data_IF_833261474961
#
_entry.id   IF_833261474961
#
_cell.length_a   1.000
_cell.length_b   1.000
_cell.length_c   1.000
_cell.angle_alpha   90.00
_cell.angle_beta   90.00
_cell.angle_gamma   90.00
#
_symmetry.space_group_name_H-M   'P 1'
#
loop_
_entity.id
_entity.type
_entity.pdbx_description
1 polymer ?
#
# COMPACT_ATOMS: atom_id res chain seq x y z
N UNK A 1 11.05 -47.51 13.10
CA UNK A 1 9.41 -46.06 13.26
C UNK A 1 10.59 -44.97 14.09
N UNK A 2 10.46 -44.15 13.26
CA UNK A 2 11.03 -43.38 13.39
C UNK A 2 10.34 -41.47 13.02
N UNK A 3 9.60 -41.24 14.17
CA UNK A 3 8.72 -39.99 14.05
C UNK A 3 9.45 -39.06 13.87
N UNK A 4 9.57 -38.39 12.62
CA UNK A 4 10.34 -37.07 11.70
C UNK A 4 9.17 -35.76 12.85
N UNK A 5 9.65 -35.62 14.00
CA UNK A 5 9.10 -34.04 14.50
C UNK A 5 9.39 -33.02 13.33
N UNK A 6 8.46 -32.67 12.76
CA UNK A 6 8.67 -31.31 11.67
C UNK A 6 8.62 -30.05 12.73
N UNK A 7 9.83 -29.27 12.42
CA UNK A 7 9.44 -27.72 13.05
C UNK A 7 9.00 -27.30 12.68
N UNK A 8 7.65 -26.87 13.06
CA UNK A 8 6.24 -25.86 12.42
C UNK A 8 6.88 -24.59 11.96
N UNK A 9 8.09 -24.34 12.32
CA UNK A 9 8.28 -22.54 12.57
C UNK A 9 8.55 -22.28 11.00
N UNK A 10 9.43 -22.70 10.03
CA UNK A 10 9.50 -22.15 8.72
C UNK A 10 8.49 -22.03 7.24
N UNK A 11 7.47 -23.18 7.91
CA UNK A 11 6.28 -22.97 6.72
C UNK A 11 5.38 -21.58 7.51
N UNK A 12 5.44 -21.72 8.69
CA UNK A 12 4.89 -20.37 9.25
C UNK A 12 5.37 -18.98 8.38
N UNK A 13 6.56 -18.81 8.64
CA UNK A 13 6.88 -17.61 7.97
C UNK A 13 6.53 -17.14 6.29
N UNK A 14 6.42 -18.47 5.33
CA UNK A 14 6.54 -18.16 4.08
C UNK A 14 4.80 -18.05 3.95
N UNK A 15 3.72 -18.77 4.52
CA UNK A 15 2.72 -18.43 4.78
C UNK A 15 2.21 -16.95 5.38
N UNK A 16 2.97 -16.81 6.79
CA UNK A 16 3.10 -15.68 7.20
C UNK A 16 3.27 -14.15 6.24
N UNK A 17 3.90 -14.23 5.35
CA UNK A 17 3.97 -12.94 4.35
C UNK A 17 3.07 -12.92 3.19
N UNK A 18 2.32 -14.22 3.30
CA UNK A 18 0.68 -13.98 2.39
C UNK A 18 -0.29 -13.73 3.21
N UNK A 19 -0.84 -14.19 4.26
CA UNK A 19 -1.55 -14.78 5.40
C UNK A 19 -1.56 -13.80 6.25
N UNK A 20 -0.56 -13.15 7.06
CA UNK A 20 -0.28 -12.33 8.42
C UNK A 20 -0.29 -11.45 7.59
N UNK A 21 -1.69 -10.75 8.04
CA UNK A 21 -2.38 -9.08 7.31
C UNK A 21 -1.62 -8.31 6.94
N UNK A 22 -2.57 -7.72 5.72
CA UNK A 22 -1.84 -6.41 5.32
C UNK A 22 -0.74 -6.34 6.02
N UNK A 23 0.52 -6.66 6.24
CA UNK A 23 1.67 -5.53 6.42
C UNK A 23 1.48 -4.91 4.54
N UNK A 24 0.50 -3.54 4.77
CA UNK A 24 0.10 -2.34 3.94
C UNK A 24 1.58 -2.42 4.62
N UNK A 25 3.03 -2.77 4.46
CA UNK A 25 4.11 -2.12 4.97
C UNK A 25 4.26 -1.20 3.80
N UNK A 26 4.08 0.15 4.06
CA UNK A 26 3.29 1.33 3.72
C UNK A 26 4.37 1.72 2.71
N UNK A 27 5.39 1.29 2.08
CA UNK A 27 6.51 0.87 0.88
C UNK A 27 5.49 0.47 -0.08
N UNK A 28 4.78 -0.41 -0.03
CA UNK A 28 4.16 -0.74 -1.54
C UNK A 28 2.52 -0.05 -2.01
N UNK A 29 2.72 0.76 -1.45
CA UNK A 29 1.37 1.97 -1.48
C UNK A 29 1.95 3.34 -1.81
N UNK A 30 3.09 3.42 -2.13
CA UNK A 30 3.99 4.81 -2.54
C UNK A 30 4.19 4.76 -3.88
N UNK A 31 3.04 5.31 -4.50
CA UNK A 31 3.19 5.87 -5.69
C UNK A 31 4.60 7.10 -5.79
N UNK A 32 5.47 7.28 -6.46
CA UNK A 32 6.53 8.04 -6.86
C UNK A 32 6.14 9.83 -6.30
N UNK A 33 6.63 9.70 -5.04
CA UNK A 33 5.99 11.53 -4.60
C UNK A 33 6.86 12.60 -5.33
N UNK A 34 7.06 12.56 -6.54
CA UNK A 34 7.61 13.71 -7.07
C UNK A 34 6.60 14.39 -7.87
N UNK A 35 5.13 14.56 -7.43
CA UNK A 35 4.24 14.84 -7.74
C UNK A 35 3.69 16.47 -6.77
N UNK A 36 3.66 17.67 -7.56
CA UNK A 36 3.33 18.79 -6.72
C UNK A 36 2.05 18.86 -5.64
N UNK A 37 1.98 19.11 -4.90
CA UNK A 37 0.85 19.20 -4.02
C UNK A 37 -0.50 19.55 -4.73
N UNK A 38 -1.45 18.78 -4.42
CA UNK A 38 -2.75 19.11 -5.28
C UNK A 38 -3.26 20.52 -5.14
N UNK A 39 -3.75 21.32 -6.27
CA UNK A 39 -3.94 23.14 -6.36
C UNK A 39 -4.87 23.07 -5.68
N UNK A 40 -6.05 22.34 -5.00
CA UNK A 40 -7.06 22.30 -4.90
C UNK A 40 -7.58 22.63 -3.46
N UNK A 41 -6.56 22.13 -2.42
CA UNK A 41 -6.88 23.04 -0.86
C UNK A 41 -6.74 24.30 -0.51
N UNK A 42 -7.45 24.46 -0.52
CA UNK A 42 -7.54 26.42 0.07
C UNK A 42 -5.93 26.56 0.98
N UNK A 43 -5.03 26.92 0.17
CA UNK A 43 -3.70 27.04 1.15
C UNK A 43 -4.64 28.11 2.17
N UNK A 44 -3.57 27.94 3.29
CA UNK A 44 -4.10 28.86 4.14
C UNK A 44 -2.88 29.88 3.88
N UNK A 45 -3.71 31.21 3.86
CA UNK A 45 -2.89 31.96 3.11
C UNK A 45 -1.51 32.69 4.11
N UNK A 46 -1.17 32.35 4.82
CA UNK A 46 -0.25 32.57 5.72
C UNK A 46 1.51 32.17 5.48
N UNK A 47 2.14 32.81 5.45
CA UNK A 47 3.74 32.50 5.00
C UNK A 47 4.05 31.53 6.23
N UNK A 48 2.99 31.60 7.64
CA UNK A 48 3.81 31.20 8.55
C UNK A 48 3.78 29.85 8.92
N UNK A 49 3.82 28.59 7.89
CA UNK A 49 3.87 27.50 7.93
C UNK A 49 4.87 27.32 6.68
N UNK A 50 5.20 27.72 5.80
CA UNK A 50 5.12 27.80 4.51
C UNK A 50 7.01 26.72 4.75
N UNK A 51 7.72 27.46 6.10
CA UNK A 51 9.24 26.43 6.32
C UNK A 51 8.52 25.08 6.38
N UNK A 52 8.06 25.38 7.77
CA UNK A 52 7.05 24.05 8.25
C UNK A 52 6.88 22.91 7.18
N UNK A 53 5.79 23.58 6.19
CA UNK A 53 5.52 22.97 4.89
C UNK A 53 7.06 22.11 4.11
N UNK A 54 7.63 23.18 3.83
CA UNK A 54 9.14 22.57 3.25
C UNK A 54 9.78 21.36 3.99
N UNK A 55 9.60 21.63 5.37
CA UNK A 55 10.23 20.52 6.09
C UNK A 55 9.61 19.36 5.69
N UNK A 56 8.18 19.30 6.13
CA UNK A 56 7.40 17.86 5.83
C UNK A 56 7.61 17.94 4.85
N UNK A 57 7.16 18.22 3.36
CA UNK A 57 7.45 17.72 2.12
C UNK A 57 9.12 16.99 2.21
N UNK A 58 10.25 17.62 2.42
CA UNK A 58 11.24 16.90 1.99
C UNK A 58 11.58 15.62 2.97
N UNK A 59 11.10 15.92 4.20
CA UNK A 59 11.04 14.94 5.12
C UNK A 59 10.15 13.59 4.30
N UNK A 60 9.00 13.72 4.10
CA UNK A 60 8.64 12.88 3.19
C UNK A 60 9.00 12.00 2.40
N UNK A 61 9.63 13.15 1.07
CA UNK A 61 11.00 12.19 0.46
C UNK A 61 11.53 11.20 0.95
N UNK A 62 12.65 11.49 2.19
CA UNK A 62 13.46 10.91 2.53
C UNK A 62 13.14 9.49 3.54
N UNK A 63 11.47 9.61 3.47
CA UNK A 63 11.02 8.38 4.56
C UNK A 63 11.06 9.05 5.72
N UNK A 64 11.42 10.01 6.57
CA UNK A 64 11.85 10.30 7.72
C UNK A 64 10.43 10.42 8.50
N UNK A 65 9.49 9.75 8.74
CA UNK A 65 8.51 10.16 8.77
C UNK A 65 8.32 10.93 10.14
N UNK A 66 9.15 10.45 11.05
CA UNK A 66 9.34 10.72 12.50
C UNK A 66 9.58 12.73 12.57
N UNK A 67 10.49 13.09 11.23
CA UNK A 67 10.78 14.56 11.25
C UNK A 67 8.91 15.15 10.67
N UNK A 68 8.13 14.56 9.77
CA UNK A 68 6.41 14.87 9.51
C UNK A 68 5.65 15.14 11.10
N UNK A 69 6.01 14.08 11.56
CA UNK A 69 4.99 13.63 12.88
C UNK A 69 5.51 15.00 13.76
N UNK A 70 6.82 15.09 14.09
CA UNK A 70 7.19 15.87 14.74
C UNK A 70 6.85 17.56 14.91
N UNK A 71 6.95 17.83 12.86
CA UNK A 71 7.01 19.34 13.04
C UNK A 71 5.72 19.50 12.98
N UNK A 72 4.57 18.42 12.20
CA UNK A 72 3.46 18.31 11.92
C UNK A 72 2.41 18.89 13.40
N UNK A 73 2.87 18.27 13.95
CA UNK A 73 2.60 18.28 15.55
C UNK A 73 2.60 19.82 16.09
N UNK A 74 3.56 20.17 15.85
CA UNK A 74 4.12 21.51 16.74
C UNK A 74 3.08 23.25 15.36
N UNK A 75 2.88 22.16 13.95
CA UNK A 75 1.78 23.35 13.49
C UNK A 75 0.18 23.39 14.06
N UNK A 76 0.04 22.13 14.22
CA UNK A 76 -2.01 21.70 14.32
C UNK A 76 -1.54 22.45 15.95
N UNK A 77 -0.54 22.40 17.13
CA UNK A 77 -0.74 23.36 17.94
C UNK A 77 -0.71 24.76 17.79
N UNK A 78 -0.03 25.12 17.11
CA UNK A 78 -0.40 26.48 17.11
C UNK A 78 -1.40 26.92 15.89
N UNK A 79 -1.86 26.26 14.92
CA UNK A 79 -2.55 26.37 13.96
C UNK A 79 -3.81 25.03 14.18
N UNK A 80 -4.05 24.54 14.60
CA UNK A 80 -5.29 23.77 14.96
C UNK A 80 -5.79 23.65 13.87
N UNK A 81 -6.92 24.16 12.63
CA UNK A 81 -7.06 24.06 11.82
C UNK A 81 -6.53 23.94 10.32
N UNK A 82 -5.19 23.95 10.69
CA UNK A 82 -4.48 23.37 9.67
C UNK A 82 -4.88 22.34 8.99
N UNK A 83 -5.78 21.88 7.94
CA UNK A 83 -6.12 20.98 7.41
C UNK A 83 -5.06 20.12 6.48
N UNK A 84 -4.17 20.67 5.68
CA UNK A 84 -2.77 19.86 5.49
C UNK A 84 -1.54 19.19 6.12
N UNK A 85 -1.41 19.99 7.19
CA UNK A 85 -0.59 19.52 8.46
C UNK A 85 -1.17 18.33 8.75
N UNK A 86 -2.42 18.26 8.57
CA UNK A 86 -3.49 16.91 9.48
C UNK A 86 -3.14 15.39 8.53
N UNK A 87 -3.21 15.81 7.56
CA UNK A 87 -3.13 15.30 6.15
C UNK A 87 -2.00 14.42 6.44
N UNK A 88 -0.91 15.58 6.31
CA UNK A 88 0.80 14.70 6.46
C UNK A 88 0.98 14.38 7.26
N UNK A 89 0.09 14.85 8.73
CA UNK A 89 0.51 13.68 9.90
C UNK A 89 -0.41 12.33 9.87
N UNK A 90 -1.79 12.68 9.31
CA UNK A 90 -2.62 10.90 9.11
C UNK A 90 -1.44 9.96 8.24
N UNK A 91 -1.19 10.72 7.62
CA UNK A 91 0.15 10.32 6.44
C UNK A 91 0.97 9.17 7.29
N UNK A 92 2.05 9.95 7.59
CA UNK A 92 3.07 9.68 8.63
C UNK A 92 3.22 8.64 9.81
N UNK A 93 2.03 8.48 10.19
CA UNK A 93 0.94 7.61 11.16
C UNK A 93 0.92 6.31 10.61
N UNK A 94 0.26 6.69 9.50
CA UNK A 94 -0.22 5.50 8.53
C UNK A 94 0.93 5.08 8.37
N UNK A 95 1.80 5.72 7.73
CA UNK A 95 3.25 5.03 7.50
C UNK A 95 4.32 4.27 8.79
N UNK A 96 4.24 4.84 10.19
CA UNK A 96 4.62 4.34 10.87
C UNK A 96 3.67 3.41 11.85
N UNK A 97 3.00 3.09 11.11
CA UNK A 97 2.05 1.83 11.87
C UNK A 97 0.98 1.88 13.03
N UNK A 98 0.58 3.44 13.13
CA UNK A 98 -0.14 3.89 13.88
C UNK A 98 -1.49 4.40 13.24
N UNK A 99 -2.50 3.85 12.40
CA UNK A 99 -3.48 4.43 11.67
C UNK A 99 -4.56 4.01 12.21
N UNK A 100 -4.84 3.99 13.18
CA UNK A 100 -5.47 4.83 14.51
C UNK A 100 -5.60 6.22 14.84
N UNK A 101 -4.20 6.66 14.65
CA UNK A 101 -3.66 8.35 15.43
C UNK A 101 -4.33 8.56 13.96
N UNK A 102 -3.68 8.35 12.58
CA UNK A 102 -4.36 9.01 11.67
C UNK A 102 -5.59 8.90 11.63
N UNK A 103 -6.69 8.36 11.72
CA UNK A 103 -7.60 8.83 11.66
C UNK A 103 -8.34 9.62 12.88
N UNK A 104 -7.80 10.00 14.28
CA UNK A 104 -8.15 10.77 14.92
C UNK A 104 -7.40 12.04 14.68
N UNK A 105 -6.55 12.12 13.93
CA UNK A 105 -5.77 13.48 13.48
C UNK A 105 -6.90 14.13 12.21
N UNK A 106 -7.27 13.07 11.79
CA UNK A 106 -8.20 13.99 10.12
C UNK A 106 -9.38 13.84 10.99
N UNK A 107 -10.07 13.18 11.98
CA UNK A 107 -11.73 13.43 12.72
C UNK A 107 -11.63 14.94 12.83
N UNK A 108 -10.59 15.59 13.11
CA UNK A 108 -10.80 17.07 13.62
C UNK A 108 -11.33 17.91 12.50
N UNK A 109 -10.90 17.38 10.93
CA UNK A 109 -11.10 18.48 10.14
C UNK A 109 -12.64 18.17 9.87
N UNK A 110 -13.47 19.37 9.89
CA UNK A 110 -14.89 19.66 9.44
C UNK A 110 -15.21 20.32 8.67
N UNK A 111 -16.13 20.44 7.84
CA UNK A 111 -16.72 21.49 6.95
C UNK A 111 -16.01 21.02 5.66
N UNK A 112 -14.99 20.26 5.03
CA UNK A 112 -13.75 20.26 4.26
C UNK A 112 -14.24 18.75 3.49
N UNK A 113 -14.31 18.48 2.69
CA UNK A 113 -14.40 16.82 1.85
C UNK A 113 -13.86 17.38 0.93
N UNK A 114 -12.38 16.59 1.22
CA UNK A 114 -11.34 16.66 -0.57
C UNK A 114 -11.54 15.60 -0.82
N UNK A 115 -10.74 14.84 -2.09
CA UNK A 115 -10.41 13.77 -2.42
C UNK A 115 -9.33 12.95 -1.28
N UNK A 116 -8.21 14.30 -1.55
CA UNK A 116 -6.97 13.81 -0.78
C UNK A 116 -7.55 13.33 0.91
N UNK A 117 -8.54 14.32 1.57
CA UNK A 117 -8.72 13.61 2.57
C UNK A 117 -9.39 12.20 2.80
N UNK A 118 -10.69 12.06 1.85
CA UNK A 118 -10.85 10.15 1.36
C UNK A 118 -9.50 9.68 1.16
N UNK A 119 -8.53 9.91 0.39
CA UNK A 119 -7.63 8.90 0.09
C UNK A 119 -6.71 8.39 1.54
N UNK A 120 -6.60 9.45 1.96
CA UNK A 120 -5.55 8.89 3.40
C UNK A 120 -6.61 8.78 4.39
N UNK A 121 -7.93 8.97 5.03
CA UNK A 121 -9.04 7.89 5.46
C UNK A 121 -9.05 6.74 4.65
N UNK A 122 -9.45 6.45 3.74
CA UNK A 122 -8.81 5.09 3.35
C UNK A 122 -7.53 4.38 3.29
N UNK A 123 -6.79 4.63 3.28
CA UNK A 123 -5.40 4.02 3.52
C UNK A 123 -5.29 3.77 4.72
N UNK A 124 -5.33 4.81 6.10
CA UNK A 124 -5.29 4.50 7.19
C UNK A 124 -7.00 3.02 7.89
N UNK A 125 -7.73 3.58 6.57
CA UNK A 125 -8.75 2.11 6.91
C UNK A 125 -8.56 0.83 6.85
N UNK A 126 -8.03 0.82 5.47
CA UNK A 126 -7.00 0.16 4.97
C UNK A 126 -5.99 -0.73 5.72
N UNK A 127 -5.12 -0.06 6.36
CA UNK A 127 -4.21 -0.69 7.48
C UNK A 127 -4.96 -0.71 8.66
N UNK A 128 -6.12 -0.58 9.36
CA UNK A 128 -6.97 -1.44 10.21
C UNK A 128 -8.10 -2.62 9.66
N UNK A 129 -7.52 -2.80 8.38
CA UNK A 129 -8.38 -4.15 7.68
C UNK A 129 -9.88 -3.54 7.70
N UNK A 130 -10.06 -2.53 7.42
CA UNK A 130 -11.78 -2.02 7.15
C UNK A 130 -11.93 -1.68 6.12
N UNK A 131 -11.50 -2.04 5.12
CA UNK A 131 -12.06 -3.11 3.55
C UNK A 131 -13.48 -1.97 3.21
N UNK A 132 -14.51 -2.46 3.69
CA UNK A 132 -15.63 -1.83 3.12
C UNK A 132 -15.61 -0.85 3.31
N UNK A 133 -15.42 0.28 4.35
CA UNK A 133 -15.52 1.45 4.58
C UNK A 133 -14.45 2.05 3.49
N UNK A 134 -13.65 1.71 3.40
CA UNK A 134 -12.50 2.21 2.76
C UNK A 134 -12.89 1.97 0.91
N UNK A 135 -13.59 1.18 0.46
CA UNK A 135 -14.28 1.08 -0.78
C UNK A 135 -15.32 2.09 -0.75
N UNK A 136 -16.11 2.59 0.27
CA UNK A 136 -17.23 3.44 0.10
C UNK A 136 -16.82 5.14 -0.11
N UNK A 137 -15.41 5.27 0.50
CA UNK A 137 -15.00 6.49 0.43
C UNK A 137 -14.02 6.68 -0.59
N UNK A 138 -13.61 5.80 -1.23
CA UNK A 138 -12.98 5.52 -2.67
C UNK A 138 -13.73 5.85 -4.12
N UNK A 139 -14.94 4.74 -3.59
CA UNK A 139 -15.86 4.60 -4.98
C UNK A 139 -16.05 5.78 -5.82
N UNK A 140 -16.85 6.93 -5.28
CA UNK A 140 -16.81 8.26 -6.08
C UNK A 140 -15.75 8.64 -6.47
N UNK A 141 -14.70 8.50 -6.66
CA UNK A 141 -12.86 8.78 -7.07
C UNK A 141 -12.28 7.84 -7.83
N UNK A 142 -13.25 6.74 -8.24
CA UNK A 142 -12.55 5.44 -8.92
C UNK A 142 -14.08 5.71 -10.08
N UNK A 143 -15.09 5.67 -10.06
CA UNK A 143 -15.96 5.31 -10.83
C UNK A 143 -17.51 6.16 -11.21
N UNK A 144 -16.95 7.72 -9.62
CA UNK A 144 -18.04 8.31 -9.64
C UNK A 144 -17.86 9.75 -10.47
N UNK A 145 -18.95 10.50 -9.36
CA UNK A 145 -18.78 12.11 -10.15
C UNK A 145 -17.32 12.80 -9.82
N UNK A 146 -16.58 12.65 -9.01
CA UNK A 146 -15.95 13.14 -8.55
C UNK A 146 -14.39 12.65 -9.04
N UNK A 147 -14.48 11.41 -10.00
CA UNK A 147 -13.07 10.94 -10.96
C UNK A 147 -12.69 12.27 -11.60
N UNK A 148 -13.51 13.22 -12.52
CA UNK A 148 -12.98 14.13 -13.68
C UNK A 148 -12.49 15.06 -12.86
N UNK A 149 -12.17 15.63 -11.80
CA UNK A 149 -12.28 16.71 -10.92
C UNK A 149 -10.53 16.59 -9.91
N UNK A 150 -10.12 15.14 -10.38
CA UNK A 150 -8.99 14.66 -9.40
C UNK A 150 -7.84 14.99 -10.52
N UNK A 151 -6.58 15.46 -9.54
CA UNK A 151 -5.60 15.47 -10.47
C UNK A 151 -4.89 13.68 -10.66
N UNK A 152 -4.45 13.57 -11.65
CA UNK A 152 -3.53 12.21 -12.43
C UNK A 152 -3.22 11.27 -11.48
N UNK A 153 -2.40 12.00 -10.07
CA UNK A 153 -1.84 11.42 -9.01
C UNK A 153 -2.65 10.64 -8.08
N UNK A 154 -4.10 11.66 -7.27
CA UNK A 154 -4.77 11.59 -6.80
C UNK A 154 -6.08 10.34 -7.64
N UNK A 155 -6.02 10.30 -8.82
CA UNK A 155 -6.87 9.31 -9.49
C UNK A 155 -6.15 7.93 -8.96
N UNK A 156 -4.97 8.26 -9.61
CA UNK A 156 -4.03 6.56 -9.73
C UNK A 156 -3.96 6.23 -8.04
N UNK A 157 -3.82 7.15 -7.29
CA UNK A 157 -4.34 6.94 -5.59
C UNK A 157 -5.30 6.15 -5.19
N UNK A 158 -6.20 6.52 -5.64
CA UNK A 158 -7.43 6.83 -5.06
C UNK A 158 -7.69 5.25 -6.13
N UNK A 159 -7.60 4.61 -7.12
CA UNK A 159 -7.88 3.37 -7.97
C UNK A 159 -7.07 2.55 -7.15
N UNK A 160 -5.56 2.85 -6.84
CA UNK A 160 -4.58 1.74 -6.01
C UNK A 160 -5.23 1.22 -4.56
N UNK A 161 -6.06 2.22 -3.90
CA UNK A 161 -6.22 1.85 -2.63
C UNK A 161 -8.00 1.00 -2.70
N UNK A 162 -8.44 1.57 -3.88
CA UNK A 162 -9.99 0.67 -4.14
C UNK A 162 -9.06 -0.74 -4.45
N UNK A 163 -8.36 -0.74 -4.94
CA UNK A 163 -8.01 -2.15 -6.09
C UNK A 163 -7.34 -3.23 -4.75
N UNK A 164 -6.49 -3.09 -4.06
CA UNK A 164 -6.62 -3.36 -2.49
C UNK A 164 -7.63 -3.74 -1.82
N UNK A 165 -8.39 -2.90 -1.48
CA UNK A 165 -9.89 -2.71 -0.58
C UNK A 165 -10.43 -4.02 -1.19
N UNK A 166 -10.50 -3.88 -2.57
CA UNK A 166 -11.91 -4.75 -3.58
C UNK A 166 -10.74 -6.42 -3.28
N UNK A 167 -9.59 -6.68 -3.38
CA UNK A 167 -9.12 -7.52 -3.52
C UNK A 167 -8.88 -8.24 -1.80
N UNK A 168 -8.97 -7.39 -0.88
CA UNK A 168 -9.06 -8.15 0.69
C UNK A 168 -10.51 -8.02 0.90
N UNK A 169 -11.82 -7.68 0.32
CA UNK A 169 -12.57 -7.98 0.69
C UNK A 169 -13.60 -9.23 -0.47
N UNK A 170 -12.60 -9.77 -0.95
CA UNK A 170 -12.78 -10.48 -2.44
C UNK A 170 -13.59 -10.21 -3.30
N UNK A 171 -13.81 -9.09 -3.66
CA UNK A 171 -14.48 -8.39 -4.55
C UNK A 171 -13.24 -8.55 -6.09
N UNK A 172 -12.75 -9.55 -6.52
CA UNK A 172 -11.43 -10.07 -7.40
C UNK A 172 -11.52 -9.21 -8.60
N UNK A 173 -13.20 -9.11 -9.58
CA UNK A 173 -13.23 -8.60 -10.34
C UNK A 173 -13.22 -7.01 -10.79
N UNK A 174 -13.86 -6.86 -9.11
CA UNK A 174 -13.13 -4.90 -9.45
C UNK A 174 -12.44 -5.08 -8.91
N UNK A 175 -11.39 -5.62 -8.39
CA UNK A 175 -9.97 -5.34 -8.15
C UNK A 175 -9.40 -5.37 -9.31
N UNK A 176 -9.57 -6.20 -10.13
CA UNK A 176 -8.44 -6.77 -11.26
C UNK A 176 -8.75 -5.66 -12.49
N UNK A 177 -10.08 -4.93 -12.53
CA UNK A 177 -10.22 -4.23 -13.65
C UNK A 177 -9.09 -2.89 -13.45
N UNK A 178 -9.33 -2.15 -11.90
CA UNK A 178 -8.49 -0.98 -11.58
C UNK A 178 -7.17 -1.68 -11.87
N UNK A 179 -6.52 -2.90 -11.27
CA UNK A 179 -5.22 -2.94 -11.20
C UNK A 179 -5.15 -2.83 -12.98
N UNK A 180 -5.69 -3.63 -14.08
CA UNK A 180 -5.38 -3.80 -15.24
C UNK A 180 -5.40 -1.72 -16.26
N UNK A 181 -6.41 -1.26 -15.45
CA UNK A 181 -6.75 0.30 -15.71
C UNK A 181 -5.12 0.80 -15.63
N UNK A 182 -4.80 0.92 -14.56
CA UNK A 182 -3.43 1.20 -13.62
C UNK A 182 -2.43 0.90 -14.33
N UNK A 183 -2.06 -0.37 -14.71
CA UNK A 183 -0.69 -0.84 -15.21
C UNK A 183 -1.33 -0.52 -17.05
N UNK A 184 -2.07 -0.40 -17.45
CA UNK A 184 -1.96 0.33 -18.64
C UNK A 184 -1.83 1.82 -18.79
N UNK A 185 -1.95 2.45 -17.87
CA UNK A 185 -1.71 3.98 -17.77
C UNK A 185 0.18 4.05 -16.92
N UNK A 186 0.34 3.18 -16.61
CA UNK A 186 2.14 3.05 -15.78
C UNK A 186 1.78 2.24 -15.33
N UNK A 187 3.11 1.56 -16.30
CA UNK A 187 3.62 -0.03 -16.08
C UNK A 187 4.87 0.07 -14.40
N UNK A 188 4.19 0.33 -13.22
CA UNK A 188 4.50 0.45 -12.04
C UNK A 188 5.03 -1.13 -11.33
N UNK A 189 6.06 -1.47 -10.74
CA UNK A 189 6.11 -2.57 -10.14
C UNK A 189 5.62 -3.05 -9.02
N UNK A 190 5.10 -1.92 -8.48
CA UNK A 190 4.61 -1.71 -6.78
C UNK A 190 2.72 -2.23 -7.20
N UNK A 191 2.53 -1.67 -7.95
CA UNK A 191 1.07 -1.88 -8.83
C UNK A 191 1.22 -3.44 -9.15
N UNK A 192 2.12 -3.78 -10.11
CA UNK A 192 2.32 -5.35 -10.18
C UNK A 192 2.20 -6.01 -9.20
N UNK A 193 3.47 -5.64 -8.04
CA UNK A 193 2.93 -7.04 -6.88
C UNK A 193 2.16 -6.98 -6.29
N UNK A 194 1.35 -5.79 -6.00
CA UNK A 194 -0.36 -5.86 -5.64
C UNK A 194 -1.27 -6.34 -6.38
N UNK A 195 -1.23 -6.29 -7.69
CA UNK A 195 -2.22 -7.20 -8.50
C UNK A 195 -1.73 -8.77 -8.33
N UNK A 196 -0.25 -9.18 -8.60
CA UNK A 196 0.11 -10.37 -8.02
C UNK A 196 -0.68 -11.31 -6.69
N UNK A 197 -0.57 -10.45 -5.90
CA UNK A 197 -1.06 -10.22 -4.88
C UNK A 197 -2.43 -11.27 -5.01
N UNK A 198 -3.25 -10.25 -4.86
CA UNK A 198 -5.05 -9.91 -5.90
C UNK A 198 -5.10 -11.55 -6.52
N UNK A 199 -4.36 -11.60 -7.62
CA UNK A 199 -4.24 -12.69 -8.45
C UNK A 199 -3.95 -14.30 -7.51
N UNK A 200 -3.45 -14.09 -6.32
CA UNK A 200 -2.58 -15.10 -5.70
C UNK A 200 -4.22 -15.42 -4.80
N UNK A 201 -4.44 -14.58 -4.39
CA UNK A 201 -5.67 -14.51 -3.12
C UNK A 201 -6.96 -15.13 -3.81
N UNK A 202 -7.23 -14.56 -5.06
CA UNK A 202 -8.50 -15.35 -6.21
C UNK A 202 -8.16 -17.16 -6.50
N UNK A 203 -6.89 -17.38 -6.12
CA UNK A 203 -5.92 -18.99 -6.19
C UNK A 203 -5.76 -18.78 -8.22
N UNK A 204 -5.49 -18.15 -8.58
CA UNK A 204 -4.97 -17.56 -10.10
C UNK A 204 -3.08 -17.63 -9.71
N UNK A 205 -2.98 -18.99 -9.31
CA UNK A 205 -1.42 -18.57 -9.16
C UNK A 205 -0.18 -18.46 -10.64
N UNK A 206 -0.80 -18.75 -11.32
CA UNK A 206 -0.38 -18.54 -12.71
C UNK A 206 -0.27 -17.38 -13.34
N UNK A 207 -1.01 -16.61 -12.93
CA UNK A 207 -1.18 -15.35 -13.50
C UNK A 207 -0.56 -14.51 -12.89
N UNK A 208 -0.92 -14.90 -11.17
CA UNK A 208 0.26 -13.98 -10.24
C UNK A 208 1.56 -14.47 -10.66
N UNK A 209 2.03 -15.34 -11.02
CA UNK A 209 3.48 -15.69 -11.42
C UNK A 209 4.02 -15.24 -12.45
N UNK A 210 2.97 -14.42 -13.56
CA UNK A 210 2.95 -14.20 -15.02
C UNK A 210 3.48 -12.22 -14.84
N UNK A 211 2.70 -11.65 -13.10
CA UNK A 211 2.58 -10.51 -12.48
C UNK A 211 4.10 -10.14 -12.14
N UNK A 212 4.55 -11.53 -11.04
CA UNK A 212 5.88 -11.08 -10.58
C UNK A 212 7.29 -11.28 -11.20
N UNK A 213 7.13 -11.95 -12.31
CA UNK A 213 8.45 -12.47 -13.34
C UNK A 213 9.42 -11.29 -13.25
N UNK A 214 8.59 -10.53 -14.24
CA UNK A 214 9.51 -9.01 -14.59
C UNK A 214 9.53 -8.10 -13.75
N UNK A 215 9.39 -8.11 -12.23
CA UNK A 215 9.93 -6.93 -11.57
C UNK A 215 10.53 -8.29 -10.02
N UNK A 216 10.46 -9.10 -9.98
CA UNK A 216 11.18 -10.05 -9.12
C UNK A 216 12.50 -9.66 -8.26
N UNK A 217 13.37 -8.54 -9.02
CA UNK A 217 14.60 -8.14 -8.94
C UNK A 217 14.06 -6.85 -8.45
N UNK A 218 13.04 -6.34 -8.52
CA UNK A 218 13.08 -5.21 -7.93
C UNK A 218 12.01 -4.83 -7.20
N UNK A 219 11.31 -6.14 -6.70
CA UNK A 219 10.17 -6.17 -6.09
C UNK A 219 10.76 -6.81 -4.45
N UNK A 220 11.63 -6.34 -3.42
CA UNK A 220 12.04 -7.07 -2.58
C UNK A 220 11.21 -8.85 -2.47
N UNK A 221 9.56 -8.20 -2.06
CA UNK A 221 8.58 -9.36 -1.72
C UNK A 221 7.98 -9.85 -2.87
N UNK A 222 8.69 -9.33 -3.89
CA UNK A 222 8.16 -10.25 -5.39
C UNK A 222 8.62 -12.20 -5.47
N UNK A 223 10.10 -12.16 -5.22
CA UNK A 223 10.63 -13.19 -4.81
C UNK A 223 10.22 -14.64 -4.05
N UNK A 224 10.45 -13.83 -2.81
CA UNK A 224 8.98 -14.96 -2.24
C UNK A 224 7.30 -15.15 -2.17
N UNK A 225 6.76 -13.91 -3.15
CA UNK A 225 5.77 -14.13 -3.04
C UNK A 225 5.76 -15.18 -4.51
N UNK A 226 6.47 -15.35 -5.33
CA UNK A 226 6.92 -16.02 -6.47
C UNK A 226 6.75 -17.49 -6.21
N UNK A 227 8.02 -17.80 -5.28
CA UNK A 227 7.89 -19.11 -4.53
C UNK A 227 6.69 -19.80 -4.17
N UNK A 228 5.55 -19.02 -2.95
CA UNK A 228 4.38 -18.90 -2.67
C UNK A 228 3.71 -19.66 -3.89
N UNK A 229 3.57 -18.70 -5.20
CA UNK A 229 2.72 -19.31 -6.62
C UNK A 229 3.14 -20.33 -6.77
N UNK A 230 4.55 -20.61 -7.12
CA UNK A 230 5.40 -22.03 -7.42
C UNK A 230 5.00 -22.97 -6.51
N UNK A 231 4.80 -23.16 -5.43
CA UNK A 231 4.53 -23.91 -4.27
C UNK A 231 2.64 -24.33 -4.90
N UNK A 232 2.07 -23.19 -4.68
CA UNK A 232 1.01 -23.44 -4.98
C UNK A 232 0.90 -24.66 -6.20
N UNK A 233 1.31 -24.53 -7.48
CA UNK A 233 1.24 -25.01 -8.79
C UNK A 233 1.96 -26.21 -8.53
N UNK A 234 2.92 -26.67 -7.69
CA UNK A 234 3.45 -28.26 -7.42
C UNK A 234 4.72 -27.73 -8.48
N UNK A 235 5.04 -26.77 -8.52
CA UNK A 235 6.64 -26.89 -9.85
C UNK A 235 8.05 -26.72 -8.56
N UNK A 236 7.58 -27.58 -8.15
CA UNK A 236 8.98 -27.27 -7.14
C UNK A 236 10.52 -27.17 -7.86
N UNK A 237 10.64 -27.98 -8.36
CA UNK A 237 11.93 -27.64 -9.65
C UNK A 237 12.32 -26.13 -10.05
N UNK A 238 11.15 -25.18 -10.26
CA UNK A 238 11.53 -23.80 -10.64
C UNK A 238 11.36 -23.05 -9.42
N UNK A 239 11.02 -23.73 -7.90
CA UNK A 239 11.68 -23.21 -7.16
C UNK A 239 12.62 -23.01 -6.34
N UNK A 240 13.44 -24.71 -6.43
CA UNK A 240 15.06 -24.72 -6.79
C UNK A 240 15.66 -24.30 -7.33
N UNK A 241 15.28 -23.98 -9.04
CA UNK A 241 15.91 -22.81 -9.85
C UNK A 241 15.82 -21.44 -9.13
N UNK A 242 14.88 -20.89 -8.84
CA UNK A 242 14.77 -19.52 -8.30
C UNK A 242 15.75 -19.43 -7.30
N UNK A 243 15.35 -20.05 -6.08
CA UNK A 243 16.04 -19.60 -4.61
C UNK A 243 17.56 -20.36 -4.94
N UNK A 244 18.18 -21.05 -5.80
CA UNK A 244 19.73 -21.35 -6.40
C UNK A 244 20.74 -20.39 -6.07
N UNK A 245 21.28 -20.87 -5.32
CA UNK A 245 23.13 -19.50 -5.30
C UNK A 245 22.27 -18.64 -3.97
N UNK A 246 21.18 -18.39 -3.55
CA UNK A 246 20.50 -17.71 -2.46
C UNK A 246 20.09 -18.47 -0.74
N UNK A 247 19.92 -19.91 -0.97
CA UNK A 247 20.07 -20.71 0.06
C UNK A 247 20.65 -21.59 -0.52
N UNK A 248 21.17 -22.58 0.71
CA UNK A 248 21.14 -23.98 0.30
C UNK A 248 20.48 -24.94 -0.10
N UNK A 249 21.16 -26.18 -0.40
CA UNK A 249 20.66 -26.97 -1.04
C UNK A 249 19.30 -27.82 -0.04
N UNK A 250 19.97 -27.88 0.70
CA UNK A 250 19.28 -28.19 2.16
C UNK A 250 18.16 -27.52 2.48
N UNK A 251 18.50 -26.31 2.57
CA UNK A 251 17.28 -25.64 3.23
C UNK A 251 16.33 -25.38 2.25
N UNK A 252 16.58 -25.21 0.93
CA UNK A 252 15.29 -25.31 -0.25
C UNK A 252 14.74 -26.59 -0.22
N UNK A 253 15.49 -27.47 0.29
CA UNK A 253 14.46 -29.12 0.16
C UNK A 253 13.46 -28.88 1.45
N UNK A 254 13.93 -28.09 2.34
CA UNK A 254 13.30 -28.06 3.59
C UNK A 254 11.98 -27.08 3.28
N UNK A 255 11.97 -26.40 1.79
CA UNK A 255 11.15 -25.25 1.77
C UNK A 255 10.25 -25.78 1.18
N UNK A 256 10.19 -26.90 0.37
CA UNK A 256 9.54 -27.76 -0.73
C UNK A 256 8.84 -29.48 0.18
#
# INVERSE_FOLDING_TARGET
MRRSFFPASLSLLLCSALLSGCVVTNDYIAFDSKAAPSPQIKRYDGNEWASERAVMVAAEKTNNWQTVISVGNDVIAKNPTNVEARIYLARAFTKTGDPRQALRVLSFISGVDTAELRIERARALIALTDFEEAVKLLKPLTDGSDLQKLSAEDRRSAKSLAAVAYSMSKNYAAADKLYEELLAELDNPIIRYNYARSLYLEGRAEDSLAQLQPIIDQVPAAKPAAVAALMKLGRENDVRRLLKGELDDEKIEELI
#
